data_IF_911532428793
#
_entry.id   IF_911532428793
#
_cell.length_a   1.000
_cell.length_b   1.000
_cell.length_c   1.000
_cell.angle_alpha   90.00
_cell.angle_beta   90.00
_cell.angle_gamma   90.00
#
_symmetry.space_group_name_H-M   'P 1'
#
loop_
_entity.id
_entity.type
_entity.pdbx_description
1 polymer ?
#
# COMPACT_ATOMS: atom_id res chain seq x y z
N UNK A 1 -79.64 -38.35 17.34
CA UNK A 1 -79.83 -36.83 16.74
C UNK A 1 -78.70 -35.61 17.29
N UNK A 2 -77.36 -35.74 17.02
CA UNK A 2 -76.18 -34.91 17.30
C UNK A 2 -75.71 -34.41 15.81
N UNK A 3 -75.83 -33.33 15.67
CA UNK A 3 -75.33 -32.13 14.20
C UNK A 3 -74.09 -31.78 14.62
N UNK A 4 -73.13 -32.72 13.79
CA UNK A 4 -71.59 -32.19 13.15
C UNK A 4 -71.30 -30.89 12.68
N UNK A 5 -70.60 -30.38 13.47
CA UNK A 5 -70.71 -28.59 12.24
C UNK A 5 -69.10 -28.86 12.23
N UNK A 6 -68.53 -28.65 10.60
CA UNK A 6 -67.72 -28.75 10.28
C UNK A 6 -66.93 -27.53 10.27
N UNK A 7 -66.21 -27.40 10.27
CA UNK A 7 -65.21 -25.72 10.57
C UNK A 7 -64.47 -25.68 9.61
N UNK A 8 -64.65 -25.14 8.73
CA UNK A 8 -63.26 -24.78 7.19
C UNK A 8 -62.47 -23.86 7.99
N UNK A 9 -60.95 -24.39 7.87
CA UNK A 9 -60.48 -23.16 8.62
C UNK A 9 -59.59 -22.80 7.12
N UNK A 10 -59.02 -21.79 6.85
CA UNK A 10 -59.04 -20.88 5.38
C UNK A 10 -57.66 -20.56 6.17
N UNK A 11 -56.48 -21.46 5.58
CA UNK A 11 -54.97 -20.78 5.43
C UNK A 11 -54.86 -19.89 4.95
N UNK A 12 -54.45 -18.85 5.28
CA UNK A 12 -54.47 -17.59 4.68
C UNK A 12 -52.19 -17.63 4.43
N UNK A 13 -52.07 -18.45 3.63
CA UNK A 13 -50.64 -17.96 3.42
C UNK A 13 -50.06 -16.58 2.93
N UNK A 14 -49.86 -16.02 3.82
CA UNK A 14 -48.75 -14.65 3.83
C UNK A 14 -47.08 -14.96 2.62
N UNK A 15 -47.30 -14.88 1.26
CA UNK A 15 -46.01 -15.12 0.87
C UNK A 15 -45.41 -13.52 1.32
N UNK A 16 -44.68 -13.88 1.74
CA UNK A 16 -43.30 -12.76 2.14
C UNK A 16 -42.57 -12.65 1.12
N UNK A 17 -42.68 -11.83 0.23
CA UNK A 17 -42.06 -11.01 -0.40
C UNK A 17 -40.75 -10.63 0.03
N UNK A 18 -39.36 -11.18 -0.05
CA UNK A 18 -38.72 -10.41 0.42
C UNK A 18 -37.92 -9.23 -0.82
N UNK A 19 -38.39 -7.83 -0.60
CA UNK A 19 -37.77 -6.83 -1.18
C UNK A 19 -36.33 -7.57 -0.77
N UNK A 20 -35.74 -7.74 -1.83
CA UNK A 20 -33.98 -8.06 -1.95
C UNK A 20 -33.65 -6.68 -1.73
N UNK A 21 -33.42 -5.69 -0.87
CA UNK A 21 -32.34 -4.74 -1.00
C UNK A 21 -31.37 -4.73 -2.36
N UNK A 22 -31.74 -4.24 -3.34
CA UNK A 22 -30.92 -4.02 -4.36
C UNK A 22 -29.77 -3.05 -3.11
N UNK A 23 -28.91 -3.09 -3.11
CA UNK A 23 -28.04 -2.22 -2.47
C UNK A 23 -27.41 -1.44 -3.48
N UNK A 24 -28.03 0.08 -3.53
CA UNK A 24 -27.11 0.81 -4.71
C UNK A 24 -25.75 0.58 -4.28
N UNK A 25 -25.06 0.19 -5.38
CA UNK A 25 -23.68 0.59 -5.38
C UNK A 25 -23.54 1.70 -6.58
N UNK A 26 -23.85 2.90 -5.82
CA UNK A 26 -23.29 4.07 -6.55
C UNK A 26 -22.12 4.14 -6.35
N UNK A 27 -21.57 3.56 -6.96
CA UNK A 27 -19.88 3.92 -6.86
C UNK A 27 -19.95 4.68 -7.80
N UNK A 28 -19.76 6.15 -7.36
CA UNK A 28 -19.72 7.65 -8.43
C UNK A 28 -19.08 6.57 -9.56
N UNK A 29 -19.92 7.02 -10.92
CA UNK A 29 -19.47 6.33 -12.03
C UNK A 29 -18.18 7.55 -12.93
N UNK A 30 -17.38 7.83 -12.04
CA UNK A 30 -16.28 8.87 -12.09
C UNK A 30 -15.46 9.14 -11.47
N UNK A 31 -15.21 8.24 -10.49
CA UNK A 31 -14.11 8.35 -9.46
C UNK A 31 -12.70 7.01 -9.63
N UNK A 32 -11.91 7.17 -9.07
CA UNK A 32 -10.58 6.51 -9.59
C UNK A 32 -10.91 5.71 -7.81
N UNK A 33 -11.32 4.74 -7.99
CA UNK A 33 -10.85 3.03 -6.66
C UNK A 33 -10.39 2.33 -7.08
N UNK A 34 -8.97 2.14 -6.53
CA UNK A 34 -7.57 0.95 -6.89
C UNK A 34 -7.62 0.88 -5.97
N UNK A 35 -6.90 -0.65 -5.90
CA UNK A 35 -5.93 -1.22 -4.68
C UNK A 35 -5.51 -2.85 -4.88
N UNK A 36 -4.30 -3.05 -4.74
CA UNK A 36 -3.25 -4.14 -4.91
C UNK A 36 -2.49 -4.20 -3.51
N UNK A 37 -2.50 -5.67 -4.06
CA UNK A 37 -1.26 -5.96 -2.36
C UNK A 37 -0.35 -6.70 -2.70
N UNK A 38 0.60 -7.38 -1.79
CA UNK A 38 1.33 -7.60 -1.84
C UNK A 38 1.94 -8.17 -0.52
N UNK A 39 2.63 -9.13 -0.41
CA UNK A 39 3.60 -10.01 0.46
C UNK A 39 5.31 -9.08 1.27
N UNK A 40 5.50 -8.95 1.97
CA UNK A 40 6.77 -8.58 2.18
C UNK A 40 7.56 -9.55 3.47
N UNK A 41 8.40 -10.10 3.80
CA UNK A 41 9.27 -10.57 4.95
C UNK A 41 7.59 -11.68 6.17
N UNK A 42 7.09 -12.12 5.34
CA UNK A 42 5.64 -12.10 6.45
C UNK A 42 4.82 -11.11 6.18
N UNK A 43 4.63 -10.14 6.31
CA UNK A 43 3.92 -9.05 6.05
C UNK A 43 2.90 -8.43 5.20
N UNK A 44 1.25 -7.78 5.12
CA UNK A 44 0.91 -7.54 4.31
C UNK A 44 0.96 -6.44 3.39
N UNK A 45 1.49 -5.97 2.63
CA UNK A 45 1.64 -4.66 1.62
C UNK A 45 0.42 -4.44 1.07
N UNK A 46 0.01 -3.62 1.31
CA UNK A 46 -1.12 -2.79 0.32
C UNK A 46 -1.27 -1.64 -0.22
N UNK A 47 -1.79 -1.28 -0.67
CA UNK A 47 -1.57 -0.21 -1.58
C UNK A 47 -2.51 0.30 -2.10
N UNK A 48 -3.57 1.39 -2.11
CA UNK A 48 -5.45 1.78 -2.46
C UNK A 48 -5.05 3.17 -2.77
N UNK A 49 -5.61 3.52 -3.77
CA UNK A 49 -5.84 5.18 -4.43
C UNK A 49 -7.36 5.39 -4.31
N UNK A 50 -8.05 6.54 -4.22
CA UNK A 50 -8.80 7.02 -3.99
C UNK A 50 -8.85 8.58 -4.49
N UNK A 51 -9.66 8.93 -5.18
CA UNK A 51 -10.89 10.19 -5.81
C UNK A 51 -11.30 10.60 -6.56
N UNK A 52 -11.59 11.46 -7.36
CA UNK A 52 -12.51 11.97 -7.81
C UNK A 52 -11.96 11.60 -9.25
N UNK A 53 -10.78 11.17 -9.75
CA UNK A 53 -10.29 10.95 -10.99
C UNK A 53 -8.74 10.57 -10.33
N UNK A 54 -8.16 9.29 -11.68
CA UNK A 54 -6.87 8.45 -10.98
C UNK A 54 -5.68 9.65 -11.05
N UNK A 55 -5.60 10.36 -12.29
CA UNK A 55 -4.68 11.57 -12.25
C UNK A 55 -4.22 12.28 -11.24
N UNK A 56 -5.46 12.64 -10.19
CA UNK A 56 -5.35 12.95 -8.78
C UNK A 56 -5.57 12.60 -7.63
N UNK A 57 -5.62 11.38 -7.65
CA UNK A 57 -5.94 10.35 -6.85
C UNK A 57 -4.95 10.32 -5.62
N UNK A 58 -5.28 10.38 -4.51
CA UNK A 58 -4.30 9.79 -3.15
C UNK A 58 -3.89 8.45 -3.10
N UNK A 59 -2.54 8.26 -2.98
CA UNK A 59 -2.58 6.46 -3.16
C UNK A 59 -1.80 6.14 -1.80
N UNK A 60 -2.02 5.51 -1.05
CA UNK A 60 -1.82 4.73 0.53
C UNK A 60 -1.52 3.67 0.16
N UNK A 61 -0.14 3.68 0.89
CA UNK A 61 0.85 2.39 0.92
C UNK A 61 1.03 1.98 2.80
N UNK A 62 0.46 1.09 2.53
CA UNK A 62 0.34 0.31 3.83
C UNK A 62 1.25 -1.07 3.91
N UNK A 63 1.61 -1.32 5.38
CA UNK A 63 2.69 -2.42 5.82
C UNK A 63 1.79 -3.12 7.27
N UNK A 64 1.19 -3.63 7.35
CA UNK A 64 1.11 -4.67 8.13
C UNK A 64 1.18 -6.13 8.75
N UNK A 65 0.96 -6.51 9.83
CA UNK A 65 0.89 -7.61 10.21
C UNK A 65 -0.63 -8.19 11.48
N UNK A 66 -0.86 -9.49 12.10
CA UNK A 66 -1.39 -10.09 12.15
C UNK A 66 -2.24 -9.25 13.30
N UNK A 67 -1.38 -8.60 13.69
CA UNK A 67 -1.16 -7.44 15.08
C UNK A 67 -2.18 -5.99 14.46
N UNK A 68 -1.90 -5.49 13.52
CA UNK A 68 -2.17 -4.30 13.09
C UNK A 68 -1.46 -3.67 12.01
N UNK A 69 -1.66 -2.55 11.59
CA UNK A 69 -0.85 -1.41 11.00
C UNK A 69 0.38 -1.30 11.61
N UNK A 70 1.63 -1.60 10.51
CA UNK A 70 2.92 -0.93 10.95
C UNK A 70 3.71 0.15 10.87
N UNK A 71 3.14 0.55 9.41
CA UNK A 71 3.21 1.40 8.71
C UNK A 71 2.29 1.81 7.66
N UNK A 72 2.55 3.11 7.80
CA UNK A 72 1.17 3.75 6.41
C UNK A 72 1.93 4.86 5.58
N UNK A 73 1.37 5.55 4.93
CA UNK A 73 1.70 6.98 3.94
C UNK A 73 0.96 7.15 3.08
N UNK A 74 0.70 8.23 2.91
CA UNK A 74 -0.12 8.89 1.69
C UNK A 74 0.59 9.56 1.22
N UNK A 75 0.50 9.94 -0.87
CA UNK A 75 0.74 10.67 -1.55
C UNK A 75 -0.15 10.92 -2.47
N UNK A 76 -0.11 12.41 -3.17
CA UNK A 76 -0.56 12.48 -4.82
C UNK A 76 0.02 11.19 -6.04
N UNK A 77 -0.93 11.04 -6.30
CA UNK A 77 -0.75 9.72 -7.28
C UNK A 77 0.39 10.08 -8.30
N UNK A 78 -0.01 11.54 -8.58
CA UNK A 78 0.41 12.44 -9.85
C UNK A 78 2.11 12.47 -9.53
N UNK A 79 2.48 12.40 -7.99
CA UNK A 79 3.83 12.77 -7.96
C UNK A 79 4.41 11.68 -7.41
N UNK A 80 4.24 10.68 -7.52
CA UNK A 80 4.94 9.00 -7.62
C UNK A 80 5.14 8.52 -9.22
N UNK A 81 6.62 8.28 -9.38
CA UNK A 81 6.26 8.26 -10.73
C UNK A 81 5.92 7.18 -11.33
N UNK A 82 5.51 6.07 -10.68
CA UNK A 82 5.08 4.34 -11.26
C UNK A 82 3.34 4.79 -11.32
N UNK A 83 3.04 6.01 -10.44
CA UNK A 83 1.37 6.19 -9.96
C UNK A 83 0.98 7.37 -11.32
N UNK A 84 1.66 7.96 -11.80
CA UNK A 84 1.43 9.58 -12.35
C UNK A 84 1.22 8.79 -13.63
N UNK A 85 0.00 10.11 -14.05
CA UNK A 85 -0.59 9.76 -15.53
C UNK A 85 -1.29 8.51 -15.52
N UNK A 86 -1.96 7.71 -14.66
CA UNK A 86 -3.11 6.87 -15.13
C UNK A 86 -4.41 7.49 -15.31
N UNK A 87 -4.97 6.97 -16.12
CA UNK A 87 -5.56 7.43 -17.06
C UNK A 87 -7.02 6.64 -16.68
N UNK A 88 -7.17 5.42 -16.41
CA UNK A 88 -8.36 4.61 -15.75
C UNK A 88 -8.49 3.76 -14.33
N UNK A 89 -8.98 3.47 -13.46
CA UNK A 89 -8.95 2.37 -12.76
C UNK A 89 -8.41 1.64 -13.07
N UNK A 90 -8.19 0.61 -14.31
CA UNK A 90 -7.51 -0.71 -14.62
C UNK A 90 -6.24 -0.34 -14.71
N UNK A 91 -5.81 1.02 -15.06
CA UNK A 91 -4.35 1.57 -15.43
C UNK A 91 -3.99 2.07 -13.82
N UNK A 92 -4.82 2.42 -12.79
CA UNK A 92 -4.24 2.68 -11.63
C UNK A 92 -4.05 1.55 -10.74
N UNK A 93 -4.93 0.30 -10.93
CA UNK A 93 -4.89 -1.34 -10.68
C UNK A 93 -3.31 -1.68 -10.81
N UNK A 94 -3.42 -1.76 -12.20
CA UNK A 94 -1.70 -2.47 -12.75
C UNK A 94 -0.87 -1.46 -12.24
N UNK A 95 -0.59 -0.06 -12.07
CA UNK A 95 0.20 0.65 -11.30
C UNK A 95 0.61 0.51 -10.12
N UNK A 96 -0.79 0.18 -9.36
CA UNK A 96 -0.65 -0.07 -7.63
C UNK A 96 0.07 -1.33 -7.18
N UNK A 97 -0.44 -2.32 -8.70
CA UNK A 97 0.04 -3.68 -8.15
C UNK A 97 1.53 -3.66 -8.62
N UNK A 98 2.15 -2.98 -9.62
CA UNK A 98 3.21 -2.56 -10.02
C UNK A 98 4.48 -2.23 -8.19
N UNK A 99 3.32 -0.83 -8.26
CA UNK A 99 3.73 -0.35 -6.73
C UNK A 99 4.38 -1.11 -5.66
N UNK A 100 3.05 -2.22 -5.56
CA UNK A 100 3.82 -3.01 -4.19
C UNK A 100 4.09 -4.35 -4.47
N UNK A 101 4.56 -4.76 -5.80
CA UNK A 101 5.34 -5.73 -6.45
C UNK A 101 6.38 -5.19 -7.26
N UNK A 102 7.52 -4.14 -6.76
CA UNK A 102 8.48 -3.70 -8.23
C UNK A 102 9.29 -4.56 -8.23
N UNK A 103 9.33 -5.50 -9.68
CA UNK A 103 9.72 -5.70 -10.89
C UNK A 103 11.55 -5.90 -10.30
N UNK A 104 12.15 -6.83 -9.83
CA UNK A 104 13.23 -6.81 -9.67
C UNK A 104 13.71 -6.40 -8.07
N UNK A 105 12.60 -6.13 -7.26
CA UNK A 105 12.99 -5.23 -5.53
C UNK A 105 13.78 -6.24 -4.60
N UNK A 106 15.10 -5.82 -5.42
CA UNK A 106 16.08 -6.56 -5.09
C UNK A 106 17.04 -5.71 -3.76
N UNK A 107 16.42 -4.79 -3.31
CA UNK A 107 16.57 -4.43 -1.58
C UNK A 107 16.39 -4.93 -1.03
N UNK A 108 16.97 -6.03 -0.25
CA UNK A 108 16.31 -7.02 0.16
C UNK A 108 16.72 -6.94 1.74
N UNK A 109 17.91 -5.78 1.96
CA UNK A 109 18.51 -6.22 3.54
C UNK A 109 19.26 -4.80 3.54
N UNK A 110 19.45 -4.01 4.58
CA UNK A 110 20.10 -3.14 4.83
C UNK A 110 21.50 -3.44 4.92
N UNK A 111 22.07 -4.53 4.35
CA UNK A 111 23.48 -4.69 3.89
C UNK A 111 23.72 -4.06 2.35
N UNK A 112 22.67 -3.74 1.33
CA UNK A 112 22.88 -3.46 0.57
C UNK A 112 22.80 -1.98 -0.01
N UNK A 113 22.47 -1.38 1.45
CA UNK A 113 22.29 0.39 1.49
C UNK A 113 24.42 0.54 0.84
N UNK A 114 24.48 1.76 0.61
CA UNK A 114 25.44 2.36 -0.21
C UNK A 114 26.10 2.62 0.87
N UNK A 115 27.62 2.60 0.61
CA UNK A 115 28.56 3.10 1.54
C UNK A 115 28.73 4.48 1.82
N UNK A 116 28.83 4.86 3.18
CA UNK A 116 28.70 6.19 3.64
C UNK A 116 30.43 6.65 3.39
N UNK A 117 31.21 7.02 2.57
CA UNK A 117 32.69 7.38 2.57
C UNK A 117 32.68 8.24 3.40
N UNK A 118 34.19 8.00 3.70
CA UNK A 118 34.70 9.18 4.93
C UNK A 118 34.96 10.53 4.21
N UNK A 119 34.67 11.61 4.72
CA UNK A 119 34.21 13.06 4.45
C UNK A 119 33.02 13.05 3.31
N UNK A 120 32.19 12.39 2.85
CA UNK A 120 30.78 12.43 2.29
C UNK A 120 29.92 13.05 2.97
N UNK A 121 28.97 13.79 2.88
CA UNK A 121 27.70 14.17 3.03
C UNK A 121 26.52 13.50 3.17
N UNK A 122 26.90 12.63 1.94
CA UNK A 122 25.29 11.66 2.31
C UNK A 122 26.47 10.44 1.29
N UNK A 123 25.34 8.88 1.81
CA UNK A 123 26.11 7.89 1.48
C UNK A 123 25.92 7.89 -0.42
N UNK A 124 26.49 7.25 -1.40
CA UNK A 124 26.75 7.21 -2.97
C UNK A 124 26.09 5.78 -3.57
N UNK A 125 25.27 5.55 -4.25
CA UNK A 125 24.77 4.75 -5.03
C UNK A 125 25.37 5.15 -6.53
N UNK A 126 26.41 5.18 -6.86
CA UNK A 126 27.25 5.76 -8.06
C UNK A 126 27.16 7.47 -7.99
N UNK A 127 26.61 7.91 -8.70
CA UNK A 127 26.43 9.67 -8.69
C UNK A 127 24.76 9.82 -8.03
N UNK A 128 23.90 9.17 -7.44
CA UNK A 128 22.56 9.06 -6.75
C UNK A 128 22.95 9.36 -5.37
N UNK A 129 22.69 10.13 -4.48
CA UNK A 129 22.82 10.31 -3.10
C UNK A 129 21.84 9.47 -2.72
N UNK A 130 21.75 8.94 -1.19
CA UNK A 130 20.93 8.14 -0.02
C UNK A 130 20.63 9.15 0.61
N UNK A 131 19.19 9.75 0.56
CA UNK A 131 19.64 11.04 2.04
C UNK A 131 18.98 10.19 2.95
N UNK A 132 19.90 10.25 4.31
CA UNK A 132 19.44 9.56 5.52
C UNK A 132 18.04 10.43 6.29
N UNK A 133 17.46 9.42 6.87
CA UNK A 133 16.35 10.49 7.76
C UNK A 133 16.37 11.13 8.80
N UNK A 134 15.97 11.94 8.70
CA UNK A 134 16.18 12.59 10.37
C UNK A 134 16.27 11.67 11.53
N UNK A 135 17.56 11.51 12.63
CA UNK A 135 17.57 11.01 13.24
C UNK A 135 18.71 9.69 13.03
N UNK A 136 18.71 9.88 11.79
CA UNK A 136 19.57 8.40 11.32
C UNK A 136 21.20 9.03 10.55
N UNK A 137 22.25 9.02 12.22
CA UNK A 137 23.42 9.48 11.92
C UNK A 137 23.96 8.21 11.38
N UNK A 138 25.22 9.04 10.66
CA UNK A 138 26.17 8.01 10.00
C UNK A 138 26.44 6.91 11.37
N UNK A 139 26.54 7.10 12.17
CA UNK A 139 26.96 6.06 13.52
C UNK A 139 25.71 4.95 13.43
N UNK A 140 24.65 5.74 13.14
CA UNK A 140 23.24 4.40 12.97
C UNK A 140 23.15 3.85 11.78
N UNK A 141 23.63 4.82 10.34
CA UNK A 141 23.96 4.27 9.59
C UNK A 141 24.21 3.23 9.39
N UNK A 142 25.53 3.38 9.66
CA UNK A 142 26.81 2.23 9.20
C UNK A 142 26.36 0.88 10.29
N UNK A 143 25.85 1.37 11.29
CA UNK A 143 24.98 0.30 12.50
C UNK A 143 24.02 -0.88 11.78
N UNK A 144 22.92 0.00 10.94
CA UNK A 144 22.07 -0.10 10.02
C UNK A 144 22.55 -1.22 8.97
N UNK A 145 24.02 -1.00 8.27
CA UNK A 145 24.27 -1.02 7.29
C UNK A 145 25.08 -2.82 7.36
N UNK A 146 25.59 -2.82 8.97
CA UNK A 146 26.19 -4.19 9.43
C UNK A 146 25.22 -5.14 9.98
N UNK A 147 23.85 -4.78 10.02
CA UNK A 147 22.71 -5.62 10.75
C UNK A 147 22.32 -6.78 9.85
N UNK A 148 22.76 -6.11 8.22
CA UNK A 148 21.94 -6.83 7.22
C UNK A 148 20.24 -7.12 7.66
N UNK A 149 19.58 -6.03 8.08
CA UNK A 149 18.51 -6.51 8.66
C UNK A 149 17.41 -6.35 7.62
N UNK A 150 15.94 -7.22 7.11
CA UNK A 150 15.06 -6.74 6.15
C UNK A 150 14.86 -5.54 5.86
N UNK A 151 15.17 -5.34 4.25
CA UNK A 151 14.51 -4.04 3.76
C UNK A 151 13.50 -3.53 2.69
N UNK A 152 12.77 -2.44 2.60
CA UNK A 152 11.71 -2.50 1.93
C UNK A 152 11.90 -1.35 1.30
N UNK A 153 11.96 -1.29 0.09
CA UNK A 153 12.21 0.02 -0.33
C UNK A 153 11.08 0.12 -1.40
N UNK A 154 10.17 1.67 -1.87
CA UNK A 154 9.29 1.74 -2.78
C UNK A 154 9.50 3.03 -3.37
N UNK A 155 8.90 3.45 -4.88
CA UNK A 155 8.98 4.37 -5.28
C UNK A 155 7.94 5.40 -4.24
N UNK A 156 8.18 6.61 -3.68
CA UNK A 156 7.92 7.34 -3.00
C UNK A 156 8.01 8.71 -3.88
N UNK A 157 8.35 9.60 -4.96
CA UNK A 157 8.25 10.04 -6.08
C UNK A 157 9.06 10.33 -7.11
N UNK A 158 8.51 11.46 -7.73
CA UNK A 158 9.44 10.76 -9.29
C UNK A 158 10.73 10.50 -9.50
N UNK A 159 11.62 10.93 -8.58
CA UNK A 159 13.31 10.16 -8.59
C UNK A 159 13.55 10.29 -7.29
N UNK A 160 12.92 9.55 -6.76
CA UNK A 160 13.31 8.97 -5.56
C UNK A 160 12.16 7.63 -4.92
N UNK A 161 12.89 6.76 -4.12
CA UNK A 161 12.31 5.68 -3.66
C UNK A 161 12.72 5.57 -1.97
N UNK A 162 11.48 5.41 -1.07
CA UNK A 162 11.75 5.65 0.04
C UNK A 162 11.88 3.96 1.12
N UNK A 163 13.24 3.85 1.94
CA UNK A 163 13.35 2.32 2.33
C UNK A 163 13.27 2.51 3.76
N UNK A 164 12.51 1.42 4.41
CA UNK A 164 11.68 1.13 5.38
C UNK A 164 12.77 0.09 5.89
N UNK A 165 13.46 -0.17 7.33
CA UNK A 165 13.66 -1.12 7.63
C UNK A 165 12.97 -2.23 9.15
N UNK A 166 13.00 -3.49 8.70
CA UNK A 166 12.16 -3.69 10.40
C UNK A 166 13.26 -4.45 11.24
N UNK A 167 13.08 -3.55 11.82
CA UNK A 167 13.73 -4.05 13.09
C UNK A 167 12.99 -4.62 14.84
N UNK A 168 13.19 -5.54 15.19
CA UNK A 168 11.95 -5.90 16.55
C UNK A 168 10.81 -6.00 16.46
N UNK A 169 9.84 -6.19 14.69
CA UNK A 169 8.67 -6.05 14.28
C UNK A 169 8.44 -4.75 14.76
N UNK A 170 9.25 -4.10 14.36
CA UNK A 170 8.94 -2.72 14.26
C UNK A 170 9.05 -1.61 12.93
N UNK A 171 8.36 -1.44 11.52
CA UNK A 171 8.64 -0.66 10.45
C UNK A 171 9.19 1.05 10.78
N UNK A 172 10.85 1.20 10.50
CA UNK A 172 10.85 2.98 10.73
C UNK A 172 11.76 3.00 8.87
N UNK A 173 11.55 4.12 8.93
CA UNK A 173 11.77 4.36 7.67
C UNK A 173 12.94 4.84 7.79
N UNK A 174 14.20 4.43 6.76
CA UNK A 174 15.45 5.01 7.38
C UNK A 174 16.10 6.50 6.29
N UNK A 175 15.59 6.58 5.44
CA UNK A 175 16.03 7.39 4.16
C UNK A 175 15.11 7.82 2.95
N UNK A 176 15.63 7.71 1.82
CA UNK A 176 15.38 8.30 0.55
C UNK A 176 16.59 7.76 -0.44
N UNK A 177 16.72 6.97 -1.59
CA UNK A 177 17.68 6.80 -2.64
C UNK A 177 17.29 7.86 -3.81
N UNK A 178 17.22 8.50 -4.01
CA UNK A 178 17.04 9.09 -5.47
C UNK A 178 17.92 8.23 -6.49
N UNK A 179 17.03 8.49 -8.03
CA UNK A 179 17.34 7.74 -9.13
C UNK A 179 17.35 8.80 -10.09
N UNK A 180 17.65 8.34 -11.41
CA UNK A 180 17.22 9.42 -12.51
C UNK A 180 15.47 8.76 -12.97
N UNK A 181 14.76 10.39 -13.27
CA UNK A 181 13.41 10.73 -13.44
C UNK A 181 13.26 9.86 -14.98
#
# INVERSE_FOLDING_TARGET
MRLCIVAASALALVACTQEAAEQSTDVAENGCWASASGAWEGLHVEASANGADCAQAEATLTIRNAGGVLWSETYPASEVMVLAGAESVEDMQRRLNEWVNPPGAARNSTGDLPVWAAGAQNPMSGEFPFYAEEGVDRARYETLRGADAPMFCFVQGMESEACLTLENGRLTKIGAQSFPG
#
